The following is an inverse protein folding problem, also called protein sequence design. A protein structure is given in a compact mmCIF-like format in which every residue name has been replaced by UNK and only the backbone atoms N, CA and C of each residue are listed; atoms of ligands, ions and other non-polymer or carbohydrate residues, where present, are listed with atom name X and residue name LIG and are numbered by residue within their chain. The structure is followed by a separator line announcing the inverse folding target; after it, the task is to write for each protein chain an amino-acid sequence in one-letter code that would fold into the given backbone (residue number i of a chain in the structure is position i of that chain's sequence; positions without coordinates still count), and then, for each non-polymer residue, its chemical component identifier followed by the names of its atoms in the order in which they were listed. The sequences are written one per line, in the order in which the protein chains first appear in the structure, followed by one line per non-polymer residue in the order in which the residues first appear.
data_IF_638513329507
#
_entry.id   IF_638513329507
#
_cell.length_a   1.000
_cell.length_b   1.000
_cell.length_c   1.000
_cell.angle_alpha   90.00
_cell.angle_beta   90.00
_cell.angle_gamma   90.00
#
_symmetry.space_group_name_H-M   'P 1'
#
loop_
_entity.id
_entity.type
_entity.pdbx_description
1 polymer ?
#
# COMPACT_ATOMS: atom_id res chain seq x y z
N UNK A 1 28.91 -2.47 -2.54
CA UNK A 1 27.30 -3.53 -3.01
C UNK A 1 26.26 -3.49 -1.65
N UNK A 2 25.68 -2.23 -1.71
CA UNK A 2 24.38 -1.93 -0.68
C UNK A 2 23.05 -3.11 -1.56
N UNK A 3 23.00 -3.72 -0.49
CA UNK A 3 21.57 -4.76 -0.83
C UNK A 3 20.46 -3.48 -0.47
N UNK A 4 19.58 -3.72 -1.83
CA UNK A 4 18.20 -3.18 -1.62
C UNK A 4 16.88 -3.74 -1.08
N UNK A 5 16.38 -3.51 0.13
CA UNK A 5 16.02 -4.14 0.87
C UNK A 5 14.92 -3.49 0.35
N UNK A 6 13.66 -3.65 -0.50
CA UNK A 6 11.97 -3.56 -0.95
C UNK A 6 11.79 -4.43 0.33
N UNK A 7 11.16 -3.23 1.22
CA UNK A 7 9.91 -3.18 2.13
C UNK A 7 9.25 -3.38 1.88
N UNK A 8 7.92 -4.03 1.86
CA UNK A 8 6.66 -4.18 2.18
C UNK A 8 6.01 -5.77 2.76
N UNK A 9 6.19 -6.51 3.71
CA UNK A 9 5.54 -7.45 4.79
C UNK A 9 5.76 -8.60 3.53
N UNK A 10 6.81 -9.74 4.37
CA UNK A 10 5.74 -10.97 4.67
C UNK A 10 6.73 -11.40 5.94
N UNK A 11 5.43 -11.36 6.73
CA UNK A 11 6.02 -11.76 8.25
C UNK A 11 6.35 -13.61 8.15
N UNK A 12 7.63 -14.22 8.52
CA UNK A 12 7.56 -15.41 9.10
C UNK A 12 7.08 -17.03 8.96
N UNK A 13 7.96 -17.68 7.94
CA UNK A 13 7.99 -19.34 8.69
C UNK A 13 9.92 -19.27 8.56
N UNK A 14 9.87 -19.88 10.24
CA UNK A 14 11.36 -20.21 10.45
C UNK A 14 11.45 -21.56 9.84
N UNK A 15 12.77 -22.23 9.44
CA UNK A 15 13.66 -23.17 9.72
C UNK A 15 14.82 -23.26 9.71
N UNK A 16 15.19 -24.26 10.69
CA UNK A 16 16.89 -24.22 10.99
C UNK A 16 17.76 -24.56 9.52
N UNK A 17 19.19 -24.50 10.26
CA UNK A 17 20.52 -24.75 9.09
C UNK A 17 21.03 -25.85 9.23
N UNK A 18 20.98 -26.74 7.77
CA UNK A 18 22.39 -28.00 8.28
C UNK A 18 22.75 -28.11 6.43
N UNK A 19 24.27 -28.09 6.00
CA UNK A 19 25.04 -28.50 5.33
C UNK A 19 24.83 -27.75 4.10
N UNK A 20 25.98 -27.36 3.86
CA UNK A 20 26.43 -26.76 2.87
C UNK A 20 27.09 -27.77 1.72
N UNK A 21 27.21 -27.92 0.25
CA UNK A 21 28.18 -27.93 -0.49
C UNK A 21 27.75 -27.87 -2.40
N UNK A 22 28.65 -26.59 -2.46
CA UNK A 22 29.41 -25.98 -3.73
C UNK A 22 28.91 -26.74 -4.81
N UNK A 23 28.77 -25.90 -6.00
CA UNK A 23 28.92 -25.74 -7.61
C UNK A 23 27.69 -25.91 -8.18
N UNK A 24 27.19 -24.86 -8.91
CA UNK A 24 27.27 -24.28 -10.12
C UNK A 24 26.21 -22.99 -10.30
N UNK A 25 26.83 -22.15 -11.20
CA UNK A 25 25.83 -20.83 -11.34
C UNK A 25 24.58 -21.88 -12.19
N UNK A 26 23.43 -21.61 -11.69
CA UNK A 26 22.36 -21.76 -11.79
C UNK A 26 21.45 -20.53 -11.20
N UNK A 27 20.68 -19.94 -12.65
CA UNK A 27 19.96 -19.10 -12.02
C UNK A 27 18.44 -19.47 -11.05
N UNK A 28 18.10 -18.52 -10.50
CA UNK A 28 16.78 -19.26 -9.65
C UNK A 28 15.85 -19.06 -10.35
N UNK A 29 15.05 -20.26 -10.18
CA UNK A 29 13.65 -20.74 -11.39
C UNK A 29 12.85 -19.01 -10.73
N UNK A 30 11.85 -19.30 -11.67
CA UNK A 30 10.84 -17.95 -11.61
C UNK A 30 10.38 -18.67 -10.49
N UNK A 31 9.86 -17.44 -9.51
CA UNK A 31 8.64 -17.99 -8.65
C UNK A 31 7.64 -17.69 -9.20
N UNK A 32 6.49 -18.71 -9.32
CA UNK A 32 5.19 -18.96 -10.06
C UNK A 32 4.52 -17.67 -9.85
N UNK A 33 3.97 -17.34 -10.83
CA UNK A 33 2.79 -16.06 -10.36
C UNK A 33 1.50 -16.62 -10.09
N UNK A 34 0.74 -16.51 -9.22
CA UNK A 34 -0.68 -16.48 -9.09
C UNK A 34 -1.28 -15.73 -9.98
N UNK A 35 -1.89 -16.22 -10.72
CA UNK A 35 -2.78 -15.24 -11.66
C UNK A 35 -4.53 -14.51 -11.21
N UNK A 36 -3.99 -13.14 -11.37
CA UNK A 36 -5.33 -12.46 -10.87
C UNK A 36 -6.47 -12.68 -11.60
N UNK A 37 -6.93 -13.80 -11.57
CA UNK A 37 -8.35 -14.05 -12.04
C UNK A 37 -9.62 -12.54 -12.59
N UNK A 38 -9.71 -12.52 -13.85
CA UNK A 38 -10.32 -11.52 -14.00
C UNK A 38 -11.56 -11.85 -13.94
N UNK A 39 -12.24 -10.53 -13.87
CA UNK A 39 -13.43 -10.86 -13.35
C UNK A 39 -14.30 -10.83 -14.64
N UNK A 40 -15.62 -11.56 -14.73
CA UNK A 40 -16.16 -12.60 -16.23
C UNK A 40 -16.94 -11.29 -16.36
N UNK A 41 -17.23 -10.48 -17.56
CA UNK A 41 -18.36 -9.67 -17.80
C UNK A 41 -19.69 -10.52 -18.53
N UNK A 42 -20.50 -10.27 -17.51
CA UNK A 42 -22.06 -10.75 -17.84
C UNK A 42 -22.37 -9.56 -19.20
N UNK A 43 -22.86 -10.34 -19.90
CA UNK A 43 -23.73 -9.39 -20.89
C UNK A 43 -24.97 -10.13 -20.75
N UNK A 44 -25.75 -9.28 -20.17
CA UNK A 44 -27.12 -9.49 -20.73
C UNK A 44 -27.74 -10.21 -21.98
N UNK A 45 -28.84 -11.16 -22.48
CA UNK A 45 -28.83 -11.63 -23.56
C UNK A 45 -30.02 -11.86 -23.37
N UNK A 46 -31.28 -12.14 -23.67
CA UNK A 46 -33.08 -12.08 -23.78
C UNK A 46 -33.39 -13.91 -23.81
N UNK A 47 -34.54 -14.44 -23.75
CA UNK A 47 -35.28 -14.93 -24.10
C UNK A 47 -35.59 -16.16 -24.24
N UNK A 48 -36.13 -17.57 -22.87
CA UNK A 48 -37.28 -18.29 -23.94
C UNK A 48 -37.23 -19.59 -23.34
N UNK A 49 -38.07 -20.21 -22.52
CA UNK A 49 -38.95 -21.29 -22.84
C UNK A 49 -38.55 -22.94 -22.08
N UNK A 50 -39.03 -23.07 -21.19
CA UNK A 50 -39.46 -24.78 -20.67
C UNK A 50 -39.26 -25.89 -20.40
N UNK A 51 -40.57 -25.93 -18.83
CA UNK A 51 -40.30 -27.24 -18.63
C UNK A 51 -39.64 -28.01 -17.19
N UNK A 52 -39.86 -27.64 -16.05
CA UNK A 52 -40.35 -28.59 -15.31
C UNK A 52 -40.23 -29.84 -14.87
N UNK A 53 -40.00 -29.69 -13.55
CA UNK A 53 -40.05 -30.74 -12.06
C UNK A 53 -39.02 -32.63 -12.09
N UNK A 54 -38.95 -32.51 -10.98
CA UNK A 54 -39.02 -32.65 -9.45
C UNK A 54 -37.36 -32.78 -8.85
N UNK A 55 -37.32 -32.24 -8.26
CA UNK A 55 -35.81 -32.91 -6.75
C UNK A 55 -36.32 -34.17 -5.91
N UNK A 56 -35.03 -34.67 -5.40
CA UNK A 56 -35.45 -35.30 -4.30
C UNK A 56 -34.71 -34.69 -3.18
N UNK A 57 -35.17 -34.45 -2.10
CA UNK A 57 -34.83 -33.82 -0.91
C UNK A 57 -34.25 -34.77 0.27
N UNK A 58 -32.67 -34.62 0.36
CA UNK A 58 -31.93 -34.95 1.72
C UNK A 58 -31.72 -33.92 2.30
N UNK A 59 -31.99 -34.37 3.92
CA UNK A 59 -31.14 -34.26 5.32
C UNK A 59 -30.22 -32.58 5.46
N UNK A 60 -30.90 -31.98 5.84
CA UNK A 60 -29.62 -30.45 6.35
C UNK A 60 -29.23 -30.84 7.74
N UNK A 61 -27.84 -30.95 7.39
CA UNK A 61 -27.03 -31.47 8.63
C UNK A 61 -26.23 -29.88 8.68
N UNK A 62 -26.56 -29.42 10.10
CA UNK A 62 -26.08 -28.40 9.92
C UNK A 62 -24.79 -27.84 10.03
N UNK A 63 -23.84 -27.50 9.28
CA UNK A 63 -22.27 -27.17 8.90
C UNK A 63 -21.99 -26.53 10.32
N UNK A 64 -21.36 -27.01 11.48
CA UNK A 64 -20.82 -25.74 12.26
C UNK A 64 -19.45 -25.40 11.59
N UNK A 65 -19.53 -24.07 11.01
CA UNK A 65 -18.82 -23.28 10.53
C UNK A 65 -17.92 -23.05 11.54
N UNK A 66 -16.55 -24.31 12.22
CA UNK A 66 -16.08 -23.59 13.25
C UNK A 66 -14.72 -22.41 12.44
N UNK A 67 -15.05 -21.48 12.75
CA UNK A 67 -13.90 -20.14 12.70
C UNK A 67 -12.79 -20.60 13.18
N UNK A 68 -11.86 -19.92 11.59
CA UNK A 68 -10.66 -20.10 11.50
C UNK A 68 -10.05 -19.49 12.72
N UNK A 69 -9.06 -19.67 13.64
CA UNK A 69 -8.49 -19.16 14.58
C UNK A 69 -7.91 -17.94 14.21
N UNK A 70 -8.58 -16.97 14.20
CA UNK A 70 -7.31 -15.06 14.10
C UNK A 70 -6.53 -15.35 14.24
N UNK A 71 -5.21 -15.41 13.55
CA UNK A 71 -3.97 -15.53 13.67
C UNK A 71 -3.94 -13.96 14.13
N UNK A 72 -3.44 -14.03 15.97
CA UNK A 72 -2.76 -12.76 16.65
C UNK A 72 -1.02 -12.90 16.66
N UNK A 73 -0.56 -12.02 16.12
CA UNK A 73 1.08 -11.78 16.76
C UNK A 73 1.03 -10.95 17.68
N UNK A 74 1.59 -11.28 18.69
CA UNK A 74 1.90 -10.24 20.24
C UNK A 74 3.55 -10.61 20.45
N UNK A 75 4.35 -9.56 21.06
CA UNK A 75 5.35 -9.70 21.71
C UNK A 75 5.41 -8.74 23.10
N UNK A 76 6.15 -9.49 24.02
CA UNK A 76 6.20 -8.39 25.06
C UNK A 76 7.40 -7.45 24.57
N UNK A 77 7.63 -6.60 25.98
CA UNK A 77 8.51 -5.70 26.08
C UNK A 77 10.08 -6.39 26.58
N UNK A 78 9.80 -8.15 26.55
CA UNK A 78 11.62 -8.76 27.61
C UNK A 78 11.28 -9.24 25.84
N UNK A 79 10.49 -9.69 25.05
CA UNK A 79 10.58 -10.31 23.59
C UNK A 79 9.80 -11.81 23.60
N UNK A 80 8.84 -11.65 24.64
CA UNK A 80 8.27 -12.78 24.89
C UNK A 80 7.28 -13.09 23.64
N UNK A 81 7.22 -13.98 23.11
CA UNK A 81 5.95 -14.34 22.10
C UNK A 81 4.82 -14.57 22.83
N UNK A 82 3.67 -14.17 22.75
CA UNK A 82 2.61 -14.52 23.07
C UNK A 82 1.22 -14.96 22.05
N UNK A 83 0.75 -16.20 22.66
CA UNK A 83 0.04 -16.09 22.29
C UNK A 83 -1.74 -16.21 22.14
N UNK A 84 -2.50 -16.05 21.51
CA UNK A 84 -3.98 -16.28 21.59
C UNK A 84 -4.86 -16.78 20.95
N UNK A 85 -5.84 -17.38 21.35
CA UNK A 85 -6.74 -18.34 20.54
C UNK A 85 -7.84 -17.32 19.61
N UNK A 86 -8.16 -16.18 20.37
CA UNK A 86 -9.20 -15.09 19.81
C UNK A 86 -8.81 -13.69 20.12
N UNK A 87 -9.71 -12.52 19.80
CA UNK A 87 -9.17 -10.71 19.85
C UNK A 87 -9.72 -11.05 21.27
N UNK A 88 -10.98 -11.65 22.49
CA UNK A 88 -11.58 -11.45 23.25
C UNK A 88 -10.57 -12.04 24.24
N UNK A 89 -9.72 -12.23 24.21
CA UNK A 89 -8.29 -13.19 25.35
C UNK A 89 -7.63 -11.94 25.70
N UNK A 90 -7.84 -10.85 24.56
CA UNK A 90 -6.62 -9.41 24.93
C UNK A 90 -7.83 -8.64 25.93
N UNK A 91 -9.52 -8.80 26.57
CA UNK A 91 -9.87 -8.11 27.59
C UNK A 91 -9.23 -8.36 28.79
N UNK A 92 -8.90 -9.38 29.03
CA UNK A 92 -8.12 -10.19 30.18
C UNK A 92 -6.63 -9.83 30.45
N UNK A 93 -5.92 -10.15 29.37
CA UNK A 93 -4.51 -9.88 29.74
C UNK A 93 -4.07 -8.88 30.14
N UNK A 94 -2.94 -8.73 30.72
CA UNK A 94 -2.41 -7.71 30.88
C UNK A 94 -1.61 -6.47 29.52
N UNK A 95 -2.18 -5.71 28.79
CA UNK A 95 -1.89 -5.58 28.06
C UNK A 95 -0.45 -4.32 28.04
N UNK A 96 -0.05 -3.62 29.55
CA UNK A 96 0.89 -3.18 29.71
C UNK A 96 2.40 -3.73 29.47
N UNK A 97 2.36 -4.93 28.68
CA UNK A 97 3.59 -5.68 28.69
C UNK A 97 3.84 -5.59 27.51
N UNK A 98 2.54 -5.51 26.48
CA UNK A 98 2.80 -5.77 25.61
C UNK A 98 3.90 -4.46 24.62
N UNK A 99 4.56 -4.95 23.43
CA UNK A 99 5.39 -4.24 22.85
C UNK A 99 4.90 -4.25 21.35
N UNK A 100 4.26 -5.37 20.60
CA UNK A 100 3.95 -5.52 19.25
C UNK A 100 2.36 -6.54 19.31
N UNK A 101 1.58 -5.98 18.58
CA UNK A 101 0.16 -6.54 18.49
C UNK A 101 -0.20 -6.45 17.18
N UNK A 102 -0.55 -7.51 16.35
CA UNK A 102 -0.77 -7.33 14.84
C UNK A 102 -1.92 -8.54 14.70
N UNK A 103 -2.92 -8.33 13.79
CA UNK A 103 -3.60 -9.57 13.88
C UNK A 103 -5.01 -9.30 12.46
N UNK A 104 -4.92 -10.06 11.71
CA UNK A 104 -5.21 -10.39 10.64
C UNK A 104 -6.61 -11.45 10.87
N UNK A 105 -7.74 -10.60 9.86
CA UNK A 105 -8.88 -11.73 9.34
C UNK A 105 -8.63 -12.40 8.25
N UNK A 106 -8.63 -13.79 8.19
CA UNK A 106 -8.52 -14.30 6.45
C UNK A 106 -9.72 -14.41 5.88
N UNK A 107 -10.86 -13.81 6.59
CA UNK A 107 -12.10 -13.92 5.87
C UNK A 107 -12.60 -12.65 5.96
N UNK A 108 -13.94 -12.06 5.31
CA UNK A 108 -14.88 -11.06 5.25
C UNK A 108 -15.84 -11.42 6.57
N UNK A 109 -16.19 -10.34 6.67
CA UNK A 109 -17.61 -9.74 7.90
C UNK A 109 -17.12 -10.29 9.39
N UNK A 110 -15.91 -10.55 9.70
CA UNK A 110 -15.06 -10.26 10.95
C UNK A 110 -15.14 -8.59 11.59
N UNK A 111 -15.58 -8.49 12.97
CA UNK A 111 -15.72 -7.43 13.39
C UNK A 111 -14.83 -7.04 14.43
N UNK A 112 -14.21 -6.44 15.12
CA UNK A 112 -13.29 -6.45 16.21
C UNK A 112 -14.57 -5.58 17.08
N UNK A 113 -14.95 -5.69 18.45
CA UNK A 113 -15.83 -4.93 19.22
C UNK A 113 -14.65 -3.69 19.97
N UNK A 114 -15.72 -2.38 19.48
CA UNK A 114 -14.91 -1.06 19.62
C UNK A 114 -14.09 -1.14 21.15
N UNK A 115 -15.10 -1.83 22.14
CA UNK A 115 -14.26 -1.99 23.31
C UNK A 115 -12.73 -2.36 23.72
N UNK A 116 -12.75 -3.65 22.87
CA UNK A 116 -11.57 -4.18 22.72
C UNK A 116 -10.46 -2.99 22.28
N UNK A 117 -10.75 -2.27 21.00
CA UNK A 117 -10.00 -1.67 20.50
C UNK A 117 -9.75 -0.23 21.67
N UNK A 118 -10.69 0.21 22.31
CA UNK A 118 -10.35 1.42 23.18
C UNK A 118 -9.22 0.80 24.13
N UNK A 119 -9.70 -0.66 24.71
CA UNK A 119 -8.90 -0.75 25.90
C UNK A 119 -7.91 -1.39 25.50
N UNK A 120 -7.08 -1.55 24.46
CA UNK A 120 -5.80 -1.89 23.19
C UNK A 120 -5.53 -0.29 23.65
N UNK A 121 -6.34 0.59 22.86
CA UNK A 121 -5.33 2.37 22.90
C UNK A 121 -5.23 2.65 24.24
N UNK A 122 -5.75 2.34 25.39
CA UNK A 122 -5.93 2.86 26.38
C UNK A 122 -4.76 2.06 27.31
N UNK A 123 -4.89 0.99 27.54
CA UNK A 123 -3.73 0.43 28.05
C UNK A 123 -2.60 -0.26 27.67
N UNK A 124 -2.49 -0.74 26.60
CA UNK A 124 -0.67 -1.12 25.91
C UNK A 124 0.18 0.08 26.01
N UNK A 125 0.50 1.03 26.92
CA UNK A 125 1.07 2.10 27.15
C UNK A 125 2.58 1.97 26.81
N UNK A 126 3.30 0.75 26.89
CA UNK A 126 4.43 0.35 26.09
C UNK A 126 4.20 -0.27 24.50
N UNK A 127 3.02 -0.22 23.44
CA UNK A 127 3.18 -0.84 22.79
C UNK A 127 4.00 0.11 21.74
N UNK A 128 4.63 -0.66 20.94
CA UNK A 128 5.46 0.17 19.92
C UNK A 128 5.02 -0.19 18.49
N UNK A 129 3.75 -1.34 17.85
CA UNK A 129 3.88 -1.41 16.67
C UNK A 129 2.45 -1.88 16.79
N UNK A 130 1.26 -1.22 16.29
CA UNK A 130 -0.37 -2.34 16.36
C UNK A 130 -0.70 -2.42 14.85
N UNK A 131 -0.79 -3.63 14.56
CA UNK A 131 -1.77 -3.84 13.12
C UNK A 131 -2.61 -4.54 12.80
N UNK A 132 -4.09 -4.09 12.79
CA UNK A 132 -4.90 -4.17 12.45
C UNK A 132 -5.69 -4.52 11.21
N UNK A 133 -5.64 -5.67 10.18
CA UNK A 133 -5.89 -6.14 9.31
C UNK A 133 -7.00 -6.79 8.73
N UNK A 134 -7.96 -6.08 8.00
CA UNK A 134 -9.55 -6.88 7.57
C UNK A 134 -10.39 -7.15 8.91
N UNK A 135 -10.94 -6.09 9.45
CA UNK A 135 -12.09 -6.30 10.76
C UNK A 135 -13.29 -5.43 10.38
N UNK A 136 -13.06 -5.19 9.16
CA UNK A 136 -14.45 -4.37 8.93
C UNK A 136 -14.37 -3.04 10.19
N UNK A 137 -13.40 -2.50 10.04
CA UNK A 137 -13.19 -1.37 11.86
C UNK A 137 -14.07 -0.03 10.83
N UNK A 138 -15.31 0.45 11.05
CA UNK A 138 -16.03 1.22 10.60
C UNK A 138 -15.31 2.74 11.34
N UNK A 139 -14.51 3.03 12.33
CA UNK A 139 -14.66 3.76 13.53
C UNK A 139 -13.14 3.50 14.41
N UNK A 140 -12.29 4.28 13.94
CA UNK A 140 -10.96 4.11 15.02
C UNK A 140 -11.34 4.88 16.19
N UNK A 141 -11.07 4.47 17.32
CA UNK A 141 -11.22 4.55 18.95
C UNK A 141 -10.72 5.93 19.11
N UNK A 142 -10.97 7.44 20.22
CA UNK A 142 -10.52 8.18 20.33
C UNK A 142 -9.45 7.73 21.24
N UNK A 143 -8.26 8.37 21.28
CA UNK A 143 -7.07 8.09 21.86
C UNK A 143 -6.70 9.48 23.07
N UNK A 144 -7.21 9.41 23.91
CA UNK A 144 -7.22 10.44 25.24
C UNK A 144 -6.16 10.75 25.56
N UNK A 145 -4.86 10.20 25.47
CA UNK A 145 -3.81 10.66 26.34
C UNK A 145 -2.72 9.82 25.08
N UNK A 146 -1.63 10.78 25.07
CA UNK A 146 -0.48 10.75 24.34
C UNK A 146 0.04 9.41 24.94
N UNK A 147 0.09 8.62 23.29
CA UNK A 147 0.94 7.35 23.75
C UNK A 147 2.27 7.87 22.99
N UNK A 148 3.19 7.70 23.70
CA UNK A 148 4.27 8.27 23.36
C UNK A 148 5.69 6.93 23.25
N UNK A 149 5.04 5.57 23.04
CA UNK A 149 5.95 4.56 22.23
C UNK A 149 5.15 4.14 20.65
N UNK A 150 4.09 4.29 20.53
CA UNK A 150 3.81 3.58 19.57
C UNK A 150 4.28 4.22 17.98
N UNK A 151 5.03 3.21 17.34
CA UNK A 151 5.89 4.25 16.44
C UNK A 151 4.86 3.92 14.65
N UNK A 152 4.74 2.49 14.86
CA UNK A 152 3.74 1.86 13.85
C UNK A 152 2.55 1.39 13.71
N UNK A 153 1.68 2.35 12.81
CA UNK A 153 0.30 2.24 12.96
C UNK A 153 0.08 1.16 11.60
N UNK A 154 -0.64 0.25 11.63
CA UNK A 154 -1.07 -0.65 10.04
C UNK A 154 -2.71 -0.88 10.84
N UNK A 155 -3.55 0.05 9.73
CA UNK A 155 -5.09 -0.33 9.40
C UNK A 155 -5.30 -0.74 8.31
N UNK A 156 -5.06 -2.13 7.87
CA UNK A 156 -5.36 -2.18 6.72
C UNK A 156 -6.76 -2.72 6.38
N UNK A 157 -7.53 -2.91 4.73
CA UNK A 157 -8.44 -3.44 4.52
C UNK A 157 -9.52 -3.39 5.61
N UNK A 158 -9.91 -1.99 6.02
CA UNK A 158 -10.90 -2.22 6.87
C UNK A 158 -11.91 -0.87 6.11
N UNK A 159 -12.77 -0.19 6.82
CA UNK A 159 -13.91 0.47 6.54
C UNK A 159 -13.89 1.41 6.78
N UNK A 160 -12.89 2.19 7.34
CA UNK A 160 -12.70 3.57 8.05
C UNK A 160 -13.06 5.01 7.01
N UNK A 161 -13.31 5.45 7.43
CA UNK A 161 -13.97 6.45 6.28
C UNK A 161 -13.75 7.98 6.80
N UNK A 162 -12.87 8.09 8.15
CA UNK A 162 -12.46 9.36 8.88
C UNK A 162 -11.68 8.89 9.85
N UNK A 163 -10.61 9.62 10.55
CA UNK A 163 -9.80 9.11 11.64
C UNK A 163 -9.98 10.03 12.59
N UNK A 164 -10.45 9.84 14.10
CA UNK A 164 -10.41 10.56 14.62
C UNK A 164 -9.61 12.04 15.17
N UNK A 165 -9.99 12.96 15.45
CA UNK A 165 -8.84 14.28 15.38
C UNK A 165 -7.04 13.84 16.76
N UNK A 166 -8.16 12.62 17.28
CA UNK A 166 -7.23 12.51 18.70
C UNK A 166 -5.79 11.61 18.22
N UNK A 167 -5.82 10.88 16.53
CA UNK A 167 -4.87 10.35 16.00
C UNK A 167 -3.33 11.28 16.05
N UNK A 168 -3.63 12.42 16.53
CA UNK A 168 -2.56 13.21 16.64
C UNK A 168 -1.49 13.23 17.93
N UNK A 169 -2.45 12.73 19.11
CA UNK A 169 -2.01 11.95 20.56
C UNK A 169 -1.03 10.58 20.12
N UNK A 170 -0.80 10.24 18.74
CA UNK A 170 0.46 9.28 18.36
C UNK A 170 1.56 9.88 18.33
N UNK A 171 2.11 10.65 19.61
CA UNK A 171 2.99 11.94 19.52
C UNK A 171 4.82 10.95 18.36
N UNK A 172 4.50 9.78 19.01
CA UNK A 172 5.81 8.89 18.63
C UNK A 172 5.62 7.95 17.55
N UNK A 173 4.60 8.30 16.54
CA UNK A 173 4.27 8.09 15.28
C UNK A 173 5.55 8.03 14.17
N UNK A 174 6.39 7.24 13.58
CA UNK A 174 6.74 7.10 12.30
C UNK A 174 6.81 6.33 11.18
N UNK A 175 5.73 5.36 11.53
CA UNK A 175 4.77 5.08 10.37
C UNK A 175 3.47 4.97 10.05
N UNK A 176 2.84 4.82 9.56
CA UNK A 176 1.14 5.17 8.98
C UNK A 176 1.22 4.70 7.87
N UNK A 177 0.38 3.40 8.15
CA UNK A 177 -0.11 2.12 6.82
C UNK A 177 -1.65 1.97 7.19
N UNK A 178 -2.03 2.93 5.99
CA UNK A 178 -3.48 2.82 6.24
C UNK A 178 -4.70 2.61 4.97
N UNK A 179 -4.58 1.40 4.63
CA UNK A 179 -5.85 0.97 3.26
C UNK A 179 -7.28 0.73 3.71
N UNK A 180 -8.04 1.79 2.95
CA UNK A 180 -9.13 2.16 3.36
C UNK A 180 -9.90 3.30 2.97
N UNK A 181 -10.97 3.53 2.55
CA UNK A 181 -12.19 4.51 2.09
C UNK A 181 -12.00 5.90 2.76
N UNK A 182 -10.83 6.26 3.67
CA UNK A 182 -10.93 7.74 3.79
C UNK A 182 -11.46 8.65 3.18
N UNK A 183 -11.91 9.66 3.40
CA UNK A 183 -12.46 11.45 2.28
C UNK A 183 -11.50 12.12 3.07
N UNK A 184 -10.74 12.23 3.99
CA UNK A 184 -9.64 13.30 4.92
C UNK A 184 -9.05 12.69 5.35
N UNK A 185 -7.92 14.22 5.90
CA UNK A 185 -7.29 13.32 6.90
C UNK A 185 -7.97 14.65 8.39
N UNK A 186 -7.80 14.39 9.81
CA UNK A 186 -8.30 15.30 10.55
C UNK A 186 -7.03 16.61 10.19
N UNK A 187 -7.16 17.69 10.44
CA UNK A 187 -6.35 18.55 10.89
C UNK A 187 -5.38 18.90 11.84
N UNK A 188 -5.46 17.94 12.85
CA UNK A 188 -4.89 17.37 13.91
C UNK A 188 -3.61 16.68 13.48
N UNK A 189 -3.90 15.92 12.14
CA UNK A 189 -2.49 15.14 11.55
C UNK A 189 -1.14 15.66 11.62
N UNK A 190 -1.56 17.16 11.04
CA UNK A 190 -0.30 18.02 11.39
C UNK A 190 0.54 18.25 12.22
N UNK A 191 0.07 17.38 13.57
CA UNK A 191 0.97 17.43 14.54
C UNK A 191 1.94 16.06 14.70
N UNK A 192 1.77 15.14 13.55
CA UNK A 192 2.39 14.02 13.48
C UNK A 192 3.63 14.12 13.05
N UNK A 193 4.90 15.14 13.96
CA UNK A 193 6.10 15.86 13.21
C UNK A 193 7.20 14.73 13.44
N UNK A 194 7.06 13.64 13.83
CA UNK A 194 8.07 12.24 13.48
C UNK A 194 7.77 11.35 12.30
N UNK A 195 6.70 11.69 11.66
CA UNK A 195 6.31 10.86 10.53
C UNK A 195 7.45 10.53 9.56
N UNK A 196 7.63 9.65 8.97
CA UNK A 196 8.88 9.57 7.87
C UNK A 196 7.93 8.36 7.02
N UNK A 197 7.27 7.54 7.64
CA UNK A 197 6.17 6.50 6.29
C UNK A 197 5.08 6.77 6.23
N UNK A 198 4.25 7.33 5.08
CA UNK A 198 2.99 7.13 5.03
C UNK A 198 2.66 6.73 3.91
N UNK A 199 1.52 5.27 4.06
CA UNK A 199 0.73 5.12 2.92
C UNK A 199 -0.86 4.70 2.96
N UNK A 200 -1.23 5.84 2.68
CA UNK A 200 -2.97 5.64 2.45
C UNK A 200 -3.56 5.29 1.03
N UNK A 201 -3.85 3.69 1.29
CA UNK A 201 -4.36 3.11 -0.19
C UNK A 201 -5.72 2.94 0.07
N UNK A 202 -6.39 2.90 -1.05
CA UNK A 202 -8.04 2.83 -1.46
C UNK A 202 -8.53 4.18 -0.30
N UNK A 203 -8.01 4.96 -0.68
CA UNK A 203 -8.78 6.11 0.16
C UNK A 203 -10.03 6.68 -1.37
N UNK A 204 -10.89 7.80 -0.60
CA UNK A 204 -11.31 8.37 -1.65
C UNK A 204 -11.08 10.12 -1.68
N UNK A 205 -10.11 10.83 -1.13
CA UNK A 205 -10.11 11.85 -1.49
C UNK A 205 -10.34 12.28 -3.08
N UNK A 206 -11.11 13.53 -3.02
CA UNK A 206 -11.12 14.35 -3.97
C UNK A 206 -10.59 15.63 -4.06
N UNK A 207 -9.23 15.66 -3.44
CA UNK A 207 -8.12 16.68 -3.16
C UNK A 207 -6.49 16.26 -2.55
N UNK A 208 -5.67 16.69 -2.90
CA UNK A 208 -4.69 16.36 -2.12
C UNK A 208 -4.78 16.56 -0.47
N UNK A 209 -4.30 15.77 0.65
CA UNK A 209 -4.64 16.21 2.08
C UNK A 209 -3.34 17.45 2.19
N UNK A 210 -3.34 18.65 2.64
CA UNK A 210 -2.83 19.47 2.77
C UNK A 210 -1.64 19.29 4.05
N UNK A 211 -2.22 18.88 5.15
CA UNK A 211 -1.81 18.02 6.48
C UNK A 211 -0.55 17.86 5.98
N UNK A 212 -0.49 16.83 4.61
CA UNK A 212 0.73 15.97 4.43
C UNK A 212 2.28 16.96 4.33
N UNK A 213 1.65 18.11 3.93
CA UNK A 213 3.00 19.34 3.72
C UNK A 213 3.42 19.44 5.01
N UNK A 214 3.26 19.28 6.37
CA UNK A 214 3.35 20.14 7.50
C UNK A 214 4.09 18.53 8.03
N UNK A 215 4.32 17.36 7.49
CA UNK A 215 5.30 16.35 7.69
C UNK A 215 6.92 16.71 7.12
N UNK A 216 7.53 17.16 7.80
CA UNK A 216 8.80 17.61 7.22
C UNK A 216 9.74 16.68 7.47
N UNK A 217 9.78 15.40 8.10
CA UNK A 217 10.18 14.23 8.20
C UNK A 217 9.96 13.34 7.43
N UNK A 218 8.77 13.38 6.60
CA UNK A 218 7.95 11.86 5.14
C UNK A 218 9.33 11.94 4.67
N UNK A 219 9.51 10.89 4.57
CA UNK A 219 10.63 9.85 3.86
C UNK A 219 10.20 9.37 2.19
N UNK A 220 9.20 8.39 2.50
CA UNK A 220 8.54 7.56 2.12
C UNK A 220 6.58 8.15 2.33
N UNK A 221 6.25 8.53 0.71
CA UNK A 221 4.69 8.88 0.77
C UNK A 221 4.56 7.68 -0.27
N UNK A 222 3.32 7.25 -0.39
CA UNK A 222 2.60 6.21 -0.75
C UNK A 222 0.60 6.61 -0.96
N UNK A 223 0.26 7.00 -2.19
CA UNK A 223 -1.44 7.70 -2.24
C UNK A 223 -1.66 6.86 -2.75
N UNK A 224 -2.65 5.78 -3.02
CA UNK A 224 -3.61 5.15 -4.15
C UNK A 224 -4.93 5.33 -3.99
N UNK A 225 -5.86 5.82 -5.07
CA UNK A 225 -7.00 5.76 -5.18
C UNK A 225 -7.83 4.79 -5.29
N UNK A 226 -9.15 4.79 -4.33
CA UNK A 226 -9.70 3.54 -4.77
C UNK A 226 -9.99 3.55 -6.35
N UNK A 227 -9.86 2.18 -6.97
CA UNK A 227 -10.07 2.33 -8.47
C UNK A 227 -11.22 1.90 -8.47
N UNK A 228 -12.22 2.09 -8.05
CA UNK A 228 -13.76 1.61 -8.33
C UNK A 228 -14.35 3.25 -7.74
N UNK A 229 -13.85 4.11 -7.22
CA UNK A 229 -14.33 5.00 -6.93
C UNK A 229 -15.23 6.06 -8.19
N UNK A 230 -16.17 6.87 -8.37
CA UNK A 230 -15.77 7.59 -8.99
C UNK A 230 -15.08 9.06 -9.09
N UNK A 231 -15.09 9.14 -7.82
CA UNK A 231 -14.44 10.75 -7.35
C UNK A 231 -12.89 10.33 -7.23
N UNK A 232 -11.79 11.22 -8.13
CA UNK A 232 -10.50 10.72 -7.85
C UNK A 232 -10.00 12.17 -7.67
N UNK A 233 -8.60 12.09 -6.52
CA UNK A 233 -7.73 13.20 -6.84
C UNK A 233 -7.49 13.27 -8.31
N UNK A 234 -7.17 14.30 -8.91
CA UNK A 234 -7.06 14.84 -10.35
C UNK A 234 -5.66 15.83 -10.50
N UNK A 235 -5.67 16.43 -9.34
CA UNK A 235 -3.86 17.32 -9.62
C UNK A 235 -3.39 17.54 -8.15
N UNK A 236 -2.36 17.98 -8.14
CA UNK A 236 -0.98 17.91 -6.87
C UNK A 236 -1.05 19.29 -6.60
N UNK A 237 -0.86 19.40 -5.41
CA UNK A 237 -0.57 20.85 -5.09
C UNK A 237 0.59 21.37 -5.45
N UNK A 238 0.91 22.65 -5.77
CA UNK A 238 2.38 22.89 -5.91
C UNK A 238 3.48 23.71 -4.51
N UNK A 239 3.18 22.37 -3.67
CA UNK A 239 3.41 22.59 -2.30
C UNK A 239 5.00 21.54 -1.93
N UNK A 240 5.17 20.47 -2.98
CA UNK A 240 6.53 19.84 -2.54
C UNK A 240 7.88 20.28 -1.81
N UNK A 241 8.01 21.03 -1.80
CA UNK A 241 9.48 21.92 -1.60
C UNK A 241 9.27 21.45 0.19
N UNK A 242 8.02 21.45 0.67
CA UNK A 242 7.45 21.37 2.14
C UNK A 242 8.46 19.92 2.75
N UNK A 243 8.40 18.95 1.81
CA UNK A 243 8.93 17.60 2.29
C UNK A 243 9.81 17.09 1.54
N UNK A 244 11.07 17.85 2.50
CA UNK A 244 12.62 17.86 1.68
C UNK A 244 13.37 16.74 1.47
N UNK A 245 12.78 15.71 2.90
CA UNK A 245 13.19 14.39 3.04
C UNK A 245 12.77 12.96 2.14
N UNK A 246 11.77 13.59 1.10
CA UNK A 246 10.75 12.79 0.48
C UNK A 246 12.13 11.92 -0.53
N UNK A 247 12.31 10.15 -0.41
CA UNK A 247 12.68 9.40 -0.94
C UNK A 247 11.89 8.61 -2.14
N UNK A 248 10.94 8.47 -1.68
CA UNK A 248 10.21 7.71 -2.43
C UNK A 248 8.77 8.32 -2.45
N UNK A 249 8.21 8.50 -3.58
CA UNK A 249 6.82 8.96 -4.03
C UNK A 249 5.80 8.11 -4.79
N UNK A 250 5.32 7.37 -3.96
CA UNK A 250 4.15 6.89 -5.04
C UNK A 250 2.76 7.66 -5.12
N UNK A 251 2.02 8.07 -6.97
CA UNK A 251 0.70 8.29 -6.44
C UNK A 251 -0.04 7.56 -7.50
N UNK A 252 -0.96 6.30 -6.92
CA UNK A 252 -1.29 5.76 -8.73
C UNK A 252 -2.98 5.94 -8.19
N UNK A 253 -4.13 5.49 -9.16
CA UNK A 253 -5.05 5.27 -9.24
C UNK A 253 -5.68 6.96 -8.92
N UNK A 254 -4.98 8.40 -9.35
CA UNK A 254 -5.55 9.20 -9.46
C UNK A 254 -5.84 10.42 -10.22
N UNK A 255 -6.11 9.68 -11.38
CA UNK A 255 -6.15 10.17 -12.86
C UNK A 255 -5.41 11.78 -12.89
N UNK A 256 -4.44 11.23 -12.79
CA UNK A 256 -2.85 12.67 -12.86
C UNK A 256 -2.33 12.51 -14.46
N UNK A 257 -2.75 13.73 -14.99
CA UNK A 257 -2.09 14.02 -16.04
C UNK A 257 -0.86 15.05 -15.85
N UNK A 258 -0.12 15.51 -15.04
CA UNK A 258 0.82 16.11 -14.95
C UNK A 258 1.43 16.18 -13.83
N UNK A 259 2.53 16.48 -13.50
CA UNK A 259 3.30 16.88 -11.77
C UNK A 259 3.51 18.57 -11.68
N UNK A 260 3.26 18.79 -10.62
CA UNK A 260 3.50 20.28 -10.03
C UNK A 260 5.20 20.58 -10.05
N UNK A 261 5.54 21.70 -10.49
CA UNK A 261 6.54 22.07 -10.55
C UNK A 261 7.44 21.83 -9.62
N UNK A 262 6.64 22.24 -8.23
CA UNK A 262 7.76 21.52 -7.06
C UNK A 262 7.82 20.16 -6.69
N UNK A 263 7.28 19.48 -7.43
CA UNK A 263 8.55 18.18 -7.51
C UNK A 263 10.02 18.24 -8.02
N UNK A 264 10.28 18.67 -8.82
CA UNK A 264 11.35 19.02 -9.06
C UNK A 264 12.43 19.37 -8.30
N UNK A 265 11.91 20.00 -6.46
CA UNK A 265 12.94 20.04 -5.69
C UNK A 265 12.99 19.30 -4.89
N UNK A 266 12.29 18.04 -5.08
CA UNK A 266 12.79 16.73 -3.84
C UNK A 266 13.96 15.62 -4.32
N UNK A 267 15.14 16.32 -4.08
CA UNK A 267 16.75 16.37 -4.86
C UNK A 267 17.20 15.07 -4.09
N UNK A 268 16.41 13.93 -3.16
CA UNK A 268 16.41 12.74 -2.53
C UNK A 268 15.88 11.74 -3.36
N UNK A 269 14.70 12.45 -3.95
CA UNK A 269 13.73 11.07 -4.85
C UNK A 269 14.79 10.08 -5.29
N UNK A 270 14.56 8.80 -4.56
CA UNK A 270 15.48 7.73 -5.72
C UNK A 270 13.93 6.85 -6.29
N UNK A 271 12.86 6.58 -5.97
CA UNK A 271 11.96 6.12 -6.13
C UNK A 271 10.70 7.05 -6.59
N UNK A 272 9.94 7.00 -7.60
CA UNK A 272 8.63 7.56 -8.15
C UNK A 272 7.73 6.60 -8.73
N UNK A 273 6.92 6.28 -8.39
CA UNK A 273 5.74 5.45 -9.05
C UNK A 273 3.88 6.24 -9.30
N UNK A 274 3.97 6.26 -10.52
CA UNK A 274 2.81 7.05 -11.26
C UNK A 274 2.06 6.02 -11.95
N UNK A 275 2.06 4.92 -11.53
CA UNK A 275 1.41 3.68 -12.37
C UNK A 275 -0.09 4.25 -12.38
N UNK A 276 -1.03 3.89 -13.27
CA UNK A 276 -2.58 4.07 -13.14
C UNK A 276 -2.66 4.92 -13.12
N UNK A 277 -2.50 5.87 -13.96
CA UNK A 277 -2.67 7.65 -14.06
C UNK A 277 -2.90 7.89 -15.42
N UNK A 278 -3.24 9.29 -15.73
CA UNK A 278 -3.74 9.65 -17.22
C UNK A 278 -2.56 10.71 -17.89
N UNK A 279 -1.18 10.10 -17.40
CA UNK A 279 0.00 10.79 -18.20
C UNK A 279 -0.36 10.29 -19.67
N UNK A 280 0.23 10.95 -20.61
CA UNK A 280 0.40 10.95 -21.79
C UNK A 280 1.85 11.37 -22.26
N UNK A 281 2.39 11.23 -21.54
CA UNK A 281 3.97 11.49 -21.80
C UNK A 281 5.11 11.70 -20.00
N UNK A 282 6.49 11.46 -20.23
CA UNK A 282 6.70 11.19 -19.35
C UNK A 282 6.66 12.97 -18.29
N UNK A 283 6.52 13.29 -17.03
CA UNK A 283 7.08 14.47 -16.50
C UNK A 283 8.27 14.89 -16.92
N UNK A 284 8.27 15.97 -17.45
CA UNK A 284 9.45 16.64 -17.61
C UNK A 284 10.47 16.81 -15.83
N UNK A 285 9.56 17.05 -15.21
CA UNK A 285 10.41 17.56 -13.74
C UNK A 285 10.77 16.56 -12.88
N UNK A 286 10.48 15.46 -13.60
CA UNK A 286 11.38 14.49 -13.65
C UNK A 286 12.23 13.80 -13.95
N UNK A 287 12.72 14.39 -15.53
CA UNK A 287 13.61 14.02 -16.59
C UNK A 287 15.38 14.20 -15.80
N UNK A 288 15.55 15.08 -14.93
CA UNK A 288 16.53 15.83 -14.55
C UNK A 288 16.78 15.59 -13.14
N UNK A 289 15.71 14.62 -12.51
CA UNK A 289 16.00 14.50 -11.13
C UNK A 289 17.31 13.80 -10.68
N UNK A 290 18.24 14.18 -9.53
CA UNK A 290 19.82 13.36 -9.28
C UNK A 290 19.89 12.51 -9.19
N UNK A 291 18.61 11.60 -8.35
CA UNK A 291 18.71 10.58 -7.09
C UNK A 291 17.88 9.28 -7.76
N UNK A 292 16.87 9.91 -8.81
CA UNK A 292 15.82 8.74 -9.41
C UNK A 292 16.71 7.75 -9.85
N UNK A 293 15.83 6.53 -9.52
CA UNK A 293 16.62 5.23 -9.99
C UNK A 293 15.59 4.03 -10.06
N UNK A 294 14.33 4.46 -9.62
CA UNK A 294 13.39 2.98 -9.73
C UNK A 294 11.86 3.85 -10.26
N UNK A 295 11.20 3.47 -11.23
CA UNK A 295 10.45 4.68 -11.79
C UNK A 295 9.06 3.52 -12.22
N UNK A 296 8.56 3.16 -11.72
CA UNK A 296 6.97 2.63 -12.27
C UNK A 296 5.87 3.36 -13.11
N UNK A 297 6.08 2.91 -13.89
CA UNK A 297 5.24 4.29 -15.03
C UNK A 297 3.78 3.40 -16.07
N UNK A 298 3.36 2.08 -15.01
CA UNK A 298 2.75 1.58 -15.70
C UNK A 298 1.04 1.98 -15.85
N UNK A 299 0.39 1.55 -17.09
CA UNK A 299 -1.12 1.60 -17.03
C UNK A 299 -1.10 3.23 -17.48
N UNK A 300 -1.03 4.16 -18.22
CA UNK A 300 -0.48 5.73 -18.90
C UNK A 300 -1.01 5.18 -20.16
N UNK A 301 -2.00 6.35 -20.56
CA UNK A 301 -2.18 6.22 -22.20
C UNK A 301 -1.75 7.26 -22.70
N UNK A 302 0.02 6.28 -22.57
CA UNK A 302 1.26 7.15 -22.94
C UNK A 302 0.82 7.34 -24.77
N UNK A 303 1.08 8.40 -25.50
CA UNK A 303 1.15 8.70 -26.40
C UNK A 303 2.57 8.97 -27.48
N UNK A 304 2.60 8.04 -28.00
CA UNK A 304 3.88 7.44 -28.85
C UNK A 304 4.98 8.74 -28.89
N UNK A 305 4.44 10.03 -29.88
CA UNK A 305 5.46 10.85 -29.90
C UNK A 305 5.49 11.88 -28.81
N UNK A 306 4.83 12.39 -27.93
CA UNK A 306 4.75 12.95 -26.70
C UNK A 306 5.75 12.40 -25.89
N UNK A 307 5.46 11.01 -25.53
CA UNK A 307 6.44 9.99 -24.52
C UNK A 307 7.56 10.05 -25.38
N UNK A 308 7.89 10.08 -26.47
CA UNK A 308 9.42 9.83 -26.91
C UNK A 308 10.02 11.11 -27.24
N UNK A 309 10.24 11.97 -27.19
CA UNK A 309 9.70 13.83 -26.94
C UNK A 309 10.31 13.84 -25.31
N UNK A 310 9.72 13.58 -24.62
CA UNK A 310 9.63 13.81 -22.85
C UNK A 310 11.15 12.74 -22.80
N UNK A 311 11.17 11.42 -23.09
CA UNK A 311 12.35 9.92 -22.52
C UNK A 311 13.66 10.94 -22.94
N UNK A 312 13.42 11.91 -24.19
CA UNK A 312 15.10 12.03 -24.87
C UNK A 312 15.50 13.18 -23.82
N UNK A 313 14.90 13.28 -22.65
CA UNK A 313 15.45 14.93 -21.68
C UNK A 313 15.76 13.86 -20.68
N UNK A 314 15.50 12.71 -20.56
CA UNK A 314 15.67 12.06 -19.33
C UNK A 314 17.21 11.43 -18.82
N UNK A 315 18.49 12.21 -17.73
CA UNK A 315 19.21 12.23 -17.07
C UNK A 315 19.72 11.11 -16.33
N UNK A 316 18.53 10.46 -15.77
CA UNK A 316 18.87 9.54 -14.69
C UNK A 316 19.14 8.06 -15.33
N UNK A 317 19.21 7.04 -14.36
CA UNK A 317 19.98 5.87 -14.48
C UNK A 317 19.19 4.67 -13.61
N UNK A 318 18.84 4.10 -13.92
CA UNK A 318 18.07 2.78 -13.24
C UNK A 318 16.82 1.73 -14.11
N UNK A 319 15.84 1.78 -13.33
CA UNK A 319 14.55 1.04 -14.04
C UNK A 319 13.40 1.50 -14.32
N UNK A 320 13.16 1.67 -15.58
CA UNK A 320 11.57 1.66 -15.89
C UNK A 320 10.63 1.00 -16.25
N UNK A 321 9.84 0.71 -15.73
CA UNK A 321 8.89 -0.04 -15.45
C UNK A 321 7.46 0.81 -16.64
N UNK A 322 7.18 -0.45 -17.55
CA UNK A 322 6.29 0.14 -18.59
C UNK A 322 5.45 -0.61 -19.32
N UNK A 323 4.50 -1.08 -18.57
CA UNK A 323 3.51 -2.22 -19.22
C UNK A 323 2.27 -1.49 -18.74
N UNK A 324 1.82 -2.26 -19.90
CA UNK A 324 0.22 -2.04 -20.25
C UNK A 324 0.20 -0.74 -21.36
N UNK A 325 1.29 0.02 -21.98
CA UNK A 325 1.44 1.03 -22.62
C UNK A 325 0.53 0.97 -24.20
N UNK A 326 0.53 -0.16 -24.63
CA UNK A 326 0.31 -0.18 -25.94
C UNK A 326 0.84 -0.24 -27.15
N UNK A 327 2.08 -0.08 -27.06
CA UNK A 327 3.57 0.30 -27.61
C UNK A 327 3.40 -1.18 -28.34
N UNK A 328 4.25 -1.01 -29.77
CA UNK A 328 4.66 -2.11 -30.94
C UNK A 328 6.10 -2.57 -30.12
N UNK A 329 6.51 -3.57 -30.47
CA UNK A 329 7.82 -4.00 -29.96
C UNK A 329 9.09 -3.24 -30.97
N UNK A 330 8.44 -2.62 -32.46
CA UNK A 330 9.57 -1.84 -32.98
C UNK A 330 9.58 -0.45 -31.99
N UNK A 331 8.73 0.16 -30.83
CA UNK A 331 8.70 1.59 -30.36
C UNK A 331 9.47 1.36 -29.58
N UNK A 332 9.16 -0.18 -28.12
CA UNK A 332 10.29 -0.30 -27.61
C UNK A 332 11.58 -0.50 -27.50
N UNK A 333 12.00 -1.04 -29.04
CA UNK A 333 13.62 -1.24 -29.47
C UNK A 333 14.12 0.12 -29.66
N UNK A 334 13.23 1.52 -30.38
CA UNK A 334 13.30 2.52 -30.20
C UNK A 334 13.73 2.98 -29.16
N UNK A 335 13.13 2.21 -27.55
CA UNK A 335 13.10 3.34 -26.79
C UNK A 335 14.52 2.65 -25.76
N UNK A 336 14.85 1.53 -26.03
CA UNK A 336 16.03 0.98 -25.44
C UNK A 336 17.42 1.35 -25.94
N UNK A 337 17.28 1.85 -27.21
CA UNK A 337 18.30 2.74 -28.06
C UNK A 337 18.50 4.49 -27.78
N UNK A 338 17.27 4.82 -27.07
CA UNK A 338 17.14 6.21 -26.48
C UNK A 338 17.88 6.03 -25.32
N UNK A 339 17.08 5.16 -24.19
CA UNK A 339 17.60 4.93 -22.90
C UNK A 339 18.36 4.01 -22.45
N UNK A 340 19.50 4.21 -23.10
CA UNK A 340 20.70 3.49 -23.38
C UNK A 340 21.67 2.88 -21.79
N UNK A 341 21.24 3.89 -21.08
CA UNK A 341 21.51 3.83 -19.46
C UNK A 341 20.66 3.14 -18.43
N UNK A 342 19.60 2.89 -18.84
CA UNK A 342 18.36 2.64 -18.31
C UNK A 342 17.76 1.48 -18.86
N UNK A 343 17.40 0.40 -17.69
CA UNK A 343 16.78 -1.15 -18.11
C UNK A 343 15.04 -0.80 -18.04
N UNK A 344 14.43 -0.38 -19.11
CA UNK A 344 13.37 -0.69 -19.63
C UNK A 344 12.70 -2.14 -19.44
N UNK A 345 11.53 -2.20 -18.65
CA UNK A 345 10.87 -3.49 -18.53
C UNK A 345 9.23 -2.57 -18.88
N UNK A 346 8.76 -3.98 -19.80
CA UNK A 346 7.63 -3.51 -20.45
C UNK A 346 6.93 -5.18 -21.00
N UNK A 347 5.68 -4.77 -21.68
CA UNK A 347 4.59 -6.37 -22.04
C UNK A 347 5.56 -6.51 -23.69
N UNK A 348 6.32 -7.91 -23.31
CA UNK A 348 6.87 -8.37 -23.84
C UNK A 348 8.12 -8.91 -23.64
N UNK A 349 8.46 -9.63 -22.37
CA UNK A 349 9.48 -10.44 -21.87
C UNK A 349 8.54 -12.38 -21.45
N UNK A 350 7.46 -12.26 -22.04
CA UNK A 350 6.77 -13.67 -21.95
C UNK A 350 6.54 -14.34 -23.30
N UNK A 351 7.76 -14.11 -24.52
CA UNK A 351 7.02 -15.01 -25.74
C UNK A 351 8.74 -15.47 -25.70
#
# INVERSE_FOLDING_TARGET
MKKYIIVFSLSLLTLTVAAQKRRKKQVPPPKEFIPVVKPDYITNGSAADTLSVPMPTTSSVPILYTIAPVPIHATTIEGKEMRFKNIEELTTTDLSKLKELSFRSVGSGKSIDSGILQQIIERATQLEILGIDNFELAVFPEIKTAHHHLKKLALRKNKLTSLPASISNLTALTAFDCDNPLAELPPSFTQLKNLEELGLYNHLFTAFPAEIFSLSQLSILYLSGNYKSETKLKELPDLFQQLPELKELGIQNAELSSLPRSIATLKKLDHANFSNNQFKSFPEVLATNPKLVYVPFDDNPLQWEPFLASIKKIQWRGLFFLYETGFTKKQYEQLQKILSKIDVYYDGMND
#
